data_IF_412749595780
#
_entry.id   IF_412749595780
#
_cell.length_a   1.000
_cell.length_b   1.000
_cell.length_c   1.000
_cell.angle_alpha   90.00
_cell.angle_beta   90.00
_cell.angle_gamma   90.00
#
_symmetry.space_group_name_H-M   'P 1'
#
loop_
_entity.id
_entity.type
_entity.pdbx_description
1 polymer ?
#
# COMPACT_ATOMS: atom_id res chain seq x y z
N UNK A 1 -9.24 -4.11 4.85
CA UNK A 1 -8.38 -5.12 4.70
C UNK A 1 -8.13 -6.02 5.77
N UNK A 2 -7.79 -7.31 5.69
CA UNK A 2 -7.42 -8.47 6.35
C UNK A 2 -7.12 -9.31 6.33
N UNK A 3 -6.58 -9.96 6.49
CA UNK A 3 -5.61 -11.38 6.16
C UNK A 3 -6.40 -12.47 7.05
N UNK A 4 -6.51 -13.39 5.78
CA UNK A 4 -7.15 -14.54 6.45
C UNK A 4 -6.45 -15.77 6.37
N UNK A 5 -5.53 -16.07 5.56
CA UNK A 5 -4.29 -16.70 5.87
C UNK A 5 -3.05 -16.38 5.83
N UNK A 6 -1.81 -16.56 6.31
CA UNK A 6 -0.67 -16.03 6.86
C UNK A 6 -0.42 -14.56 6.91
N UNK A 7 0.41 -13.60 6.53
CA UNK A 7 1.00 -12.17 7.50
C UNK A 7 1.46 -11.45 6.52
N UNK A 8 1.05 -10.19 6.52
CA UNK A 8 1.02 -9.24 5.40
C UNK A 8 1.18 -7.74 6.14
N UNK A 9 2.31 -7.20 5.76
CA UNK A 9 2.76 -5.93 5.97
C UNK A 9 2.34 -4.65 5.27
N UNK A 10 0.76 -3.62 6.13
CA UNK A 10 -0.30 -3.43 5.01
C UNK A 10 0.51 -1.60 5.30
N UNK A 11 0.29 -0.99 4.57
CA UNK A 11 0.80 0.52 4.17
C UNK A 11 -0.31 1.14 3.54
N UNK A 12 -0.32 2.60 4.48
CA UNK A 12 -0.98 3.54 4.09
C UNK A 12 -0.60 4.84 3.72
N UNK A 13 -0.65 5.75 3.00
CA UNK A 13 0.73 7.17 2.41
C UNK A 13 -0.87 8.14 2.50
N UNK A 14 -0.62 9.25 3.32
CA UNK A 14 -1.11 10.58 3.49
C UNK A 14 -1.29 11.47 2.22
N UNK A 15 -2.34 11.31 1.43
CA UNK A 15 -1.96 11.89 0.09
C UNK A 15 -2.96 13.31 -0.08
N UNK A 16 -3.11 13.68 1.27
CA UNK A 16 -4.19 14.74 1.34
C UNK A 16 -3.33 15.97 1.24
N UNK A 17 -3.14 17.14 0.49
CA UNK A 17 -2.81 18.26 0.69
C UNK A 17 -2.47 19.01 1.61
N UNK A 18 -3.62 18.80 1.98
CA UNK A 18 -3.70 19.91 3.39
C UNK A 18 -3.78 19.34 4.63
N UNK A 19 -3.10 18.02 4.96
CA UNK A 19 -2.86 17.27 6.06
C UNK A 19 -1.55 17.89 6.66
N UNK A 20 -1.87 18.04 7.83
CA UNK A 20 -0.48 17.76 8.68
C UNK A 20 0.86 16.46 8.22
N UNK A 21 -0.17 15.62 8.12
CA UNK A 21 0.76 14.29 7.94
C UNK A 21 1.06 13.83 6.71
N UNK A 22 0.78 15.04 5.45
CA UNK A 22 0.83 14.79 3.97
C UNK A 22 2.19 13.81 3.75
N UNK A 23 2.09 12.77 2.95
CA UNK A 23 3.79 12.20 2.71
C UNK A 23 4.09 10.97 4.06
N UNK A 24 3.54 11.36 4.91
CA UNK A 24 3.79 10.55 6.32
C UNK A 24 2.90 9.14 5.59
N UNK A 25 3.16 7.75 5.90
CA UNK A 25 2.68 6.28 6.10
C UNK A 25 2.65 6.10 7.22
N UNK A 26 1.52 5.05 7.36
CA UNK A 26 1.20 4.17 8.72
C UNK A 26 1.25 2.66 8.08
N UNK A 27 1.96 1.45 8.81
CA UNK A 27 1.94 0.36 8.49
C UNK A 27 1.49 -0.62 9.60
N UNK A 28 0.66 -1.42 9.48
CA UNK A 28 0.40 -2.81 10.12
C UNK A 28 0.50 -3.79 9.55
N UNK A 29 0.93 -4.93 10.72
CA UNK A 29 1.05 -6.14 10.21
C UNK A 29 -0.48 -6.97 10.79
N UNK A 30 -1.20 -7.17 9.45
CA UNK A 30 -2.11 -8.04 9.50
C UNK A 30 -1.44 -9.73 9.08
N UNK A 31 -2.35 -10.50 10.27
CA UNK A 31 -1.81 -11.94 10.37
C UNK A 31 -3.41 -12.43 10.65
N UNK A 32 -3.55 -13.97 10.00
CA UNK A 32 -4.58 -14.76 10.47
C UNK A 32 -4.97 -15.16 12.04
N UNK A 33 -4.11 -14.82 12.73
CA UNK A 33 -3.79 -15.05 14.44
C UNK A 33 -4.62 -13.82 14.85
N UNK A 34 -4.01 -12.65 14.47
CA UNK A 34 -4.19 -10.85 14.94
C UNK A 34 -6.08 -10.51 14.41
N UNK A 35 -5.92 -11.18 13.53
CA UNK A 35 -7.34 -10.66 12.72
C UNK A 35 -7.96 -9.48 12.84
N UNK A 36 -6.78 -8.57 12.84
CA UNK A 36 -7.19 -7.15 12.33
C UNK A 36 -7.63 -6.32 11.61
N UNK A 37 -8.11 -6.08 11.06
CA UNK A 37 -8.84 -4.88 9.92
C UNK A 37 -8.26 -3.68 9.71
N UNK A 38 -7.84 -3.35 8.35
CA UNK A 38 -6.87 -1.82 8.29
C UNK A 38 -8.26 -1.17 7.61
N UNK A 39 -8.37 0.06 7.98
CA UNK A 39 -9.56 0.43 6.66
C UNK A 39 -8.45 2.28 6.11
N UNK A 40 -8.30 1.52 4.72
CA UNK A 40 -7.45 2.98 4.33
C UNK A 40 -9.02 3.81 3.63
N UNK A 41 -8.87 5.16 4.19
CA UNK A 41 -9.81 6.34 3.22
C UNK A 41 -9.05 6.70 2.03
N UNK A 42 -10.52 7.54 1.23
CA UNK A 42 -10.29 8.22 0.27
C UNK A 42 -9.33 9.51 0.61
N UNK A 43 -8.40 9.64 0.03
CA UNK A 43 -6.65 10.33 -0.45
C UNK A 43 -5.98 10.14 0.27
N UNK A 44 -5.95 8.62 0.34
CA UNK A 44 -4.89 7.87 0.66
C UNK A 44 -4.08 7.10 -0.46
N UNK A 45 -2.73 6.71 -0.42
CA UNK A 45 -2.19 5.46 -1.19
C UNK A 45 -2.40 4.57 -0.33
N UNK A 46 -2.50 3.58 -0.89
CA UNK A 46 -2.25 1.70 -0.48
C UNK A 46 -1.34 0.88 -0.66
N UNK A 47 -0.46 0.16 -0.17
CA UNK A 47 0.52 -1.09 -0.54
C UNK A 47 0.73 -1.82 0.15
N UNK A 48 1.29 -3.32 0.38
CA UNK A 48 1.32 -4.05 0.93
C UNK A 48 2.35 -4.94 0.49
N UNK A 49 3.12 -5.33 1.60
CA UNK A 49 4.01 -7.04 1.36
C UNK A 49 3.69 -7.71 2.14
N UNK A 50 3.81 -9.33 1.28
CA UNK A 50 3.59 -10.39 2.06
C UNK A 50 4.77 -11.13 2.73
N UNK A 51 4.48 -11.08 4.13
CA UNK A 51 5.61 -11.46 5.43
C UNK A 51 5.61 -12.82 5.20
N UNK A 52 4.48 -14.04 4.95
CA UNK A 52 4.55 -15.09 4.58
C UNK A 52 4.75 -15.82 3.47
N UNK A 53 4.91 -17.28 3.16
CA UNK A 53 5.11 -17.82 1.61
C UNK A 53 3.63 -17.91 1.36
N UNK A 54 2.45 -17.78 1.79
CA UNK A 54 1.35 -17.58 1.02
C UNK A 54 0.64 -16.39 2.30
N UNK A 55 -0.01 -15.80 1.20
CA UNK A 55 -0.95 -15.30 2.19
C UNK A 55 -2.45 -15.00 1.20
N UNK A 56 -3.79 -14.94 2.01
CA UNK A 56 -4.99 -14.60 1.62
C UNK A 56 -5.54 -13.50 2.19
N UNK A 57 -5.03 -12.54 1.54
CA UNK A 57 -5.64 -10.67 1.74
C UNK A 57 -7.07 -10.93 0.68
N UNK A 58 -7.88 -9.79 2.18
CA UNK A 58 -9.20 -9.60 1.45
C UNK A 58 -9.47 -8.48 2.13
N UNK A 59 -10.02 -7.62 1.11
CA UNK A 59 -10.82 -6.45 1.30
C UNK A 59 -11.84 -6.34 0.78
N UNK A 60 -12.54 -5.37 0.85
CA UNK A 60 -13.89 -4.76 0.32
C UNK A 60 -13.67 -3.24 -0.07
N UNK A 61 -14.41 -2.84 -1.06
CA UNK A 61 -14.12 -1.45 -1.96
C UNK A 61 -15.32 -0.57 -1.85
N UNK A 62 -15.68 0.34 -1.83
CA UNK A 62 -16.99 1.48 -1.77
C UNK A 62 -17.30 1.51 -2.89
N UNK A 63 -16.19 1.20 -3.85
CA UNK A 63 -17.24 1.52 -5.56
C UNK A 63 -15.88 0.36 -6.84
N UNK A 64 -16.53 0.05 -7.12
CA UNK A 64 -16.17 -0.56 -8.41
C UNK A 64 -15.04 -0.35 -8.90
N UNK A 65 -13.93 -1.62 -9.38
CA UNK A 65 -12.66 -0.90 -9.90
C UNK A 65 -12.94 -0.03 -11.80
N UNK A 66 -12.22 0.71 -11.59
CA UNK A 66 -11.88 1.43 -12.64
C UNK A 66 -10.34 1.91 -13.22
N UNK A 67 -10.01 0.86 -14.40
CA UNK A 67 -8.75 1.04 -14.39
C UNK A 67 -8.42 2.83 -15.03
N UNK A 68 -9.18 3.01 -15.89
CA UNK A 68 -8.44 4.63 -15.51
C UNK A 68 -8.47 5.56 -14.39
N UNK A 69 -8.54 5.73 -13.73
CA UNK A 69 -8.80 6.07 -12.30
C UNK A 69 -7.85 5.61 -10.91
N UNK A 70 -7.29 4.67 -11.55
CA UNK A 70 -5.79 3.70 -10.89
C UNK A 70 -4.49 4.82 -11.42
N UNK A 71 -4.21 4.93 -9.95
CA UNK A 71 -2.69 5.85 -9.90
C UNK A 71 -1.91 4.75 -9.36
N UNK A 72 -0.48 4.78 -8.97
CA UNK A 72 0.66 4.11 -8.08
C UNK A 72 1.56 5.36 -8.14
N UNK A 73 2.37 5.03 -7.23
CA UNK A 73 3.46 6.04 -6.86
C UNK A 73 4.59 4.39 -6.56
N UNK A 74 5.67 4.88 -6.91
CA UNK A 74 6.82 4.09 -6.59
C UNK A 74 7.44 3.49 -5.33
N UNK A 75 6.98 2.14 -5.30
CA UNK A 75 6.81 1.25 -4.49
C UNK A 75 8.07 1.91 -3.07
N UNK A 76 9.55 1.28 -4.01
CA UNK A 76 10.73 2.34 -2.99
C UNK A 76 11.37 3.57 -3.29
N UNK A 77 10.08 4.44 -3.80
CA UNK A 77 10.16 6.00 -3.08
C UNK A 77 10.86 6.21 -2.29
N UNK A 78 12.40 7.09 -2.44
CA UNK A 78 13.34 7.11 -1.49
C UNK A 78 12.70 8.21 -0.16
N UNK A 79 11.97 9.27 -0.84
CA UNK A 79 10.76 10.09 -0.28
C UNK A 79 10.00 9.73 0.52
N UNK A 80 8.98 8.53 0.12
CA UNK A 80 8.62 8.03 1.43
C UNK A 80 8.96 7.24 2.32
N UNK A 81 10.28 6.52 1.53
CA UNK A 81 11.03 5.62 2.51
C UNK A 81 10.48 4.86 3.40
N UNK A 82 9.68 4.06 3.08
CA UNK A 82 8.61 2.82 3.41
C UNK A 82 9.20 1.83 3.30
N UNK A 83 9.37 1.45 4.52
CA UNK A 83 10.29 -0.09 5.37
C UNK A 83 8.75 -0.85 5.12
N UNK A 84 9.35 -2.06 3.85
CA UNK A 84 8.34 -2.85 3.22
C UNK A 84 8.67 -3.57 4.14
N UNK A 85 9.38 -4.46 5.04
CA UNK A 85 9.54 -5.66 5.64
C UNK A 85 10.37 -6.70 5.14
N UNK A 86 10.86 -6.53 3.81
CA UNK A 86 11.21 -7.64 2.72
C UNK A 86 12.51 -6.97 2.02
N UNK A 87 13.90 -8.03 2.05
CA UNK A 87 14.84 -7.21 1.48
C UNK A 87 14.44 -7.19 -0.46
N UNK A 88 15.05 -6.03 -1.04
CA UNK A 88 14.78 -5.52 -2.62
C UNK A 88 15.29 -6.70 -3.06
N UNK A 89 16.06 -7.68 -2.85
CA UNK A 89 16.09 -8.67 -4.01
C UNK A 89 15.56 -9.52 -3.72
N UNK A 90 14.44 -9.68 -2.77
CA UNK A 90 13.74 -10.89 -2.69
C UNK A 90 12.21 -10.64 -3.09
N UNK A 91 11.73 -9.18 -3.04
CA UNK A 91 10.52 -8.76 -3.48
C UNK A 91 10.16 -8.58 -5.37
N UNK A 92 9.43 -9.89 -5.23
CA UNK A 92 8.58 -9.70 -6.67
C UNK A 92 7.57 -8.70 -6.83
N UNK A 93 7.80 -7.55 -7.74
CA UNK A 93 7.46 -6.72 -7.93
C UNK A 93 6.68 -6.82 -9.48
N UNK A 94 5.36 -6.60 -9.67
CA UNK A 94 4.94 -6.36 -10.93
C UNK A 94 5.22 -4.92 -12.00
N UNK A 95 5.41 -5.75 -13.16
CA UNK A 95 5.80 -4.86 -14.56
C UNK A 95 5.21 -3.65 -13.98
N UNK A 96 3.77 -3.36 -13.64
CA UNK A 96 3.62 -2.44 -13.94
C UNK A 96 3.84 -1.70 -12.62
N UNK A 97 3.81 -1.91 -11.47
CA UNK A 97 4.48 -1.25 -10.45
C UNK A 97 5.72 -0.71 -10.15
N UNK A 98 6.68 -1.32 -10.95
CA UNK A 98 8.18 -1.03 -11.50
C UNK A 98 7.87 0.63 -12.46
N UNK A 99 6.75 0.66 -12.79
CA UNK A 99 6.74 2.14 -13.89
C UNK A 99 5.71 3.06 -13.23
N UNK A 100 5.82 2.99 -12.08
CA UNK A 100 4.86 4.15 -11.14
C UNK A 100 6.10 5.42 -11.20
N UNK A 101 5.31 6.41 -11.07
CA UNK A 101 6.27 7.98 -10.99
C UNK A 101 6.81 8.09 -9.41
N UNK A 102 7.73 8.43 -9.43
CA UNK A 102 8.22 9.01 -7.67
C UNK A 102 7.36 9.96 -7.21
N UNK A 103 7.23 9.80 -6.25
CA UNK A 103 6.12 10.83 -5.13
C UNK A 103 6.27 12.25 -5.48
N UNK A 104 7.16 12.82 -6.01
CA UNK A 104 7.07 13.90 -6.15
C UNK A 104 6.70 14.23 -7.75
N UNK A 105 6.04 13.29 -8.58
CA UNK A 105 5.90 13.18 -10.04
C UNK A 105 4.04 12.43 -9.75
N UNK A 106 4.15 11.90 -8.73
CA UNK A 106 3.15 11.00 -8.75
C UNK A 106 1.85 12.21 -9.05
N UNK A 107 0.33 11.71 -9.55
CA UNK A 107 -0.58 12.64 -9.07
C UNK A 107 -1.02 12.51 -8.01
N UNK A 108 -1.64 13.47 -7.15
CA UNK A 108 -2.44 13.14 -6.26
C UNK A 108 -3.71 14.36 -5.60
N UNK A 109 -4.45 13.75 -5.08
CA UNK A 109 -5.66 14.74 -4.18
C UNK A 109 -6.90 14.30 -5.53
N UNK A 110 -6.80 13.00 -5.79
CA UNK A 110 -8.08 12.44 -6.33
C UNK A 110 -8.97 11.71 -5.50
#
# INVERSE_FOLDING_TARGET
MSVIKGAVWDVAVDLRASSPTFGQWYGVELTEENHLQFLVPQGFAHGFSVLSETAIFSYKCDDFYNPALERGIMYNDPALNIDWKIPADKALISEKDTKHPLFIHAEKNF
#
